data_IF_133653214992
#
_entry.id   IF_133653214992
#
_cell.length_a   1.000
_cell.length_b   1.000
_cell.length_c   1.000
_cell.angle_alpha   90.00
_cell.angle_beta   90.00
_cell.angle_gamma   90.00
#
_symmetry.space_group_name_H-M   'P 1'
#
loop_
_entity.id
_entity.type
_entity.pdbx_description
1 polymer ?
#
# COMPACT_ATOMS: atom_id res chain seq x y z
N UNK A 1 13.07 17.90 -4.04
CA UNK A 1 12.01 18.42 -4.12
C UNK A 1 10.57 17.17 -4.63
N UNK A 2 9.62 17.40 -3.27
CA UNK A 2 8.66 16.17 -3.77
C UNK A 2 7.73 16.98 -4.21
N UNK A 3 6.98 16.59 -5.18
CA UNK A 3 5.85 16.99 -5.94
C UNK A 3 4.31 16.69 -6.06
N UNK A 4 3.52 16.57 -5.25
CA UNK A 4 2.10 16.08 -5.55
C UNK A 4 1.43 16.94 -5.90
N UNK A 5 0.65 16.10 -6.96
CA UNK A 5 -0.64 16.85 -7.72
C UNK A 5 -1.49 18.17 -7.10
N UNK A 6 -2.22 18.81 -6.66
CA UNK A 6 -2.70 20.09 -5.85
C UNK A 6 -3.84 19.85 -6.55
N UNK A 7 -4.95 18.34 -6.54
CA UNK A 7 -6.24 18.17 -6.67
C UNK A 7 -7.45 19.49 -6.30
N UNK A 8 -6.58 20.53 -4.65
CA UNK A 8 -7.95 21.01 -4.44
C UNK A 8 -7.23 22.18 -5.15
N UNK A 9 -6.60 22.77 -5.99
CA UNK A 9 -6.58 23.80 -7.16
C UNK A 9 -8.15 23.98 -8.26
N UNK A 10 -8.68 22.87 -8.55
CA UNK A 10 -9.46 22.65 -9.13
C UNK A 10 -10.95 22.61 -8.69
N UNK A 11 -10.87 21.67 -7.50
CA UNK A 11 -12.09 21.16 -6.59
C UNK A 11 -12.19 21.90 -5.33
N UNK A 12 -13.40 22.85 -5.28
CA UNK A 12 -13.59 23.74 -4.29
C UNK A 12 -14.45 22.61 -3.39
N UNK A 13 -14.23 22.38 -1.93
CA UNK A 13 -15.16 22.22 -0.99
C UNK A 13 -16.92 22.14 -1.45
N UNK A 14 -18.03 21.26 -1.31
CA UNK A 14 -19.13 21.29 -1.37
C UNK A 14 -19.69 21.20 -3.27
N UNK A 15 -18.52 21.11 -3.41
CA UNK A 15 -19.09 21.48 -4.91
C UNK A 15 -19.73 19.86 -5.43
N UNK A 16 -20.23 20.00 -6.49
CA UNK A 16 -20.62 18.12 -7.12
C UNK A 16 -19.27 17.12 -7.31
N UNK A 17 -18.76 17.80 -7.53
CA UNK A 17 -17.49 17.12 -7.93
C UNK A 17 -16.71 16.56 -6.42
N UNK A 18 -16.75 17.26 -5.68
CA UNK A 18 -16.56 16.83 -4.34
C UNK A 18 -17.29 16.23 -3.38
N UNK A 19 -18.72 16.55 -3.51
CA UNK A 19 -19.68 15.47 -2.80
C UNK A 19 -19.37 14.05 -3.28
N UNK A 20 -19.21 14.10 -4.82
CA UNK A 20 -19.08 12.34 -5.23
C UNK A 20 -17.64 11.79 -5.09
N UNK A 21 -17.01 12.84 -4.92
CA UNK A 21 -15.36 12.26 -4.26
C UNK A 21 -15.69 11.74 -3.02
N UNK A 22 -16.34 12.70 -1.85
CA UNK A 22 -16.33 11.97 -0.53
C UNK A 22 -17.34 10.93 -0.29
N UNK A 23 -18.58 10.58 -1.30
CA UNK A 23 -19.43 9.80 -1.04
C UNK A 23 -18.51 8.56 -1.82
N UNK A 24 -17.76 8.67 -2.45
CA UNK A 24 -16.75 7.08 -3.40
C UNK A 24 -15.41 6.99 -2.31
N UNK A 25 -15.22 8.02 -1.25
CA UNK A 25 -13.85 8.07 -0.27
C UNK A 25 -12.22 7.78 -1.38
N UNK A 26 -12.60 7.22 -2.17
CA UNK A 26 -11.39 6.03 -2.67
C UNK A 26 -11.17 5.55 -4.01
N UNK A 27 -10.34 5.84 -5.07
CA UNK A 27 -10.51 5.12 -6.18
C UNK A 27 -10.24 3.46 -5.52
N UNK A 28 -11.40 2.45 -6.43
CA UNK A 28 -11.03 1.15 -6.89
C UNK A 28 -10.57 0.62 -7.59
N UNK A 29 -9.32 -0.26 -7.38
CA UNK A 29 -8.87 -1.19 -8.06
C UNK A 29 -8.98 -2.43 -8.44
N UNK A 30 -9.51 -3.03 -9.28
CA UNK A 30 -10.24 -4.29 -9.09
C UNK A 30 -9.07 -4.54 -10.42
N UNK A 31 -9.37 -6.18 -10.90
CA UNK A 31 -8.22 -6.95 -11.17
C UNK A 31 -8.63 -6.90 -12.89
N UNK A 32 -10.34 -6.54 -13.24
CA UNK A 32 -10.67 -6.20 -13.98
C UNK A 32 -11.20 -5.30 -14.80
N UNK A 33 -10.99 -3.87 -13.75
CA UNK A 33 -11.20 -2.54 -14.24
C UNK A 33 -10.89 -1.40 -13.31
N UNK A 34 -11.26 -0.45 -12.97
CA UNK A 34 -10.63 0.67 -12.49
C UNK A 34 -11.74 1.62 -11.89
N UNK A 35 -12.04 1.82 -11.16
CA UNK A 35 -13.27 2.48 -10.49
C UNK A 35 -13.07 4.06 -9.95
N UNK A 36 -12.51 5.10 -10.57
CA UNK A 36 -12.03 6.19 -10.43
C UNK A 36 -12.83 7.06 -9.15
N UNK A 37 -12.29 7.56 -8.11
CA UNK A 37 -13.03 8.62 -7.42
C UNK A 37 -13.43 9.65 -8.44
N UNK A 38 -12.37 10.39 -8.65
CA UNK A 38 -13.14 11.47 -9.91
C UNK A 38 -13.07 11.05 -11.29
N UNK A 39 -14.11 11.19 -12.31
CA UNK A 39 -14.35 11.39 -13.76
C UNK A 39 -13.07 11.19 -14.83
N UNK A 40 -12.82 10.09 -15.16
CA UNK A 40 -11.84 9.58 -15.68
C UNK A 40 -11.06 10.50 -16.23
N UNK A 41 -12.39 11.31 -17.27
CA UNK A 41 -10.69 12.89 -17.66
C UNK A 41 -10.35 13.72 -16.93
N UNK A 42 -10.96 14.18 -15.88
CA UNK A 42 -10.56 14.65 -14.78
C UNK A 42 -9.08 13.92 -14.16
N UNK A 43 -9.43 12.78 -13.35
CA UNK A 43 -8.33 11.72 -13.07
C UNK A 43 -7.14 11.39 -14.11
N UNK A 44 -7.42 11.57 -15.39
CA UNK A 44 -6.14 10.74 -15.68
C UNK A 44 -5.60 12.19 -17.06
N UNK A 45 -6.20 13.11 -16.88
CA UNK A 45 -5.99 14.44 -17.72
C UNK A 45 -5.79 15.48 -16.69
N UNK A 46 -6.29 16.33 -16.33
CA UNK A 46 -6.09 17.70 -15.59
C UNK A 46 -5.37 17.66 -14.13
N UNK A 47 -5.79 16.60 -13.49
CA UNK A 47 -5.20 15.84 -12.25
C UNK A 47 -3.91 15.31 -12.56
N UNK A 48 -3.56 14.95 -13.17
CA UNK A 48 -2.43 14.11 -13.69
C UNK A 48 -1.33 15.28 -13.93
N UNK A 49 0.25 14.89 -13.29
CA UNK A 49 1.50 15.45 -13.73
C UNK A 49 1.88 15.01 -15.00
N UNK A 50 1.28 15.27 -16.08
CA UNK A 50 1.90 14.90 -17.46
C UNK A 50 3.12 15.50 -17.53
N UNK A 51 3.40 14.60 -18.77
CA UNK A 51 5.23 15.37 -19.52
C UNK A 51 4.53 16.69 -19.94
N UNK A 52 5.38 17.63 -19.48
CA UNK A 52 5.85 18.70 -20.83
C UNK A 52 4.36 19.61 -20.21
N UNK A 53 3.36 19.58 -19.67
CA UNK A 53 2.18 20.12 -18.88
C UNK A 53 2.89 20.93 -17.70
N UNK A 54 2.19 22.16 -17.72
CA UNK A 54 2.18 23.05 -16.28
C UNK A 54 1.32 22.34 -15.22
N UNK A 55 1.23 22.19 -14.30
CA UNK A 55 0.63 22.00 -13.40
C UNK A 55 0.81 22.02 -11.79
N UNK A 56 -0.52 22.38 -11.23
CA UNK A 56 -0.59 22.64 -9.97
C UNK A 56 -0.04 21.59 -9.53
N UNK A 57 0.88 21.89 -8.17
CA UNK A 57 1.34 20.77 -7.08
C UNK A 57 1.34 21.53 -5.85
N UNK A 58 1.27 20.53 -4.41
CA UNK A 58 1.22 20.96 -3.11
C UNK A 58 3.03 20.09 -3.25
N UNK A 59 4.27 21.01 -3.10
CA UNK A 59 5.03 20.64 -3.02
C UNK A 59 6.02 20.80 -1.42
N UNK A 60 6.51 19.51 -1.20
CA UNK A 60 7.48 19.37 0.03
C UNK A 60 9.11 19.51 -0.14
N UNK A 61 10.00 20.47 -0.05
CA UNK A 61 11.55 21.00 -0.70
C UNK A 61 11.84 20.65 0.49
N UNK A 62 13.10 19.47 0.37
CA UNK A 62 13.46 19.42 1.38
C UNK A 62 15.60 19.54 0.89
N UNK A 63 15.86 20.67 2.13
CA UNK A 63 17.58 20.40 1.88
C UNK A 63 18.30 19.22 2.54
N UNK A 64 19.30 18.75 1.98
CA UNK A 64 20.17 18.31 2.69
C UNK A 64 21.58 18.38 2.41
N UNK A 65 22.18 17.68 3.82
CA UNK A 65 23.90 17.91 3.71
C UNK A 65 24.47 16.86 2.36
N UNK A 66 25.68 17.14 2.63
CA UNK A 66 26.11 16.27 1.91
C UNK A 66 26.96 14.76 2.34
N UNK A 67 26.03 14.55 3.41
CA UNK A 67 26.02 13.06 3.81
C UNK A 67 24.37 12.91 3.41
N UNK A 68 23.46 13.54 3.37
CA UNK A 68 22.28 12.99 2.55
C UNK A 68 21.26 12.92 3.67
N UNK A 69 22.04 13.80 4.87
CA UNK A 69 20.58 14.12 5.82
C UNK A 69 19.93 15.20 5.68
N UNK A 70 18.81 15.50 6.44
CA UNK A 70 17.62 16.32 5.91
C UNK A 70 18.11 17.67 6.62
N UNK A 71 18.45 18.84 6.54
CA UNK A 71 18.69 20.01 7.30
C UNK A 71 17.37 20.75 7.39
N UNK A 72 16.73 21.24 6.48
CA UNK A 72 15.26 21.63 6.32
C UNK A 72 14.63 21.29 5.18
N UNK A 73 13.24 21.59 5.92
CA UNK A 73 11.98 21.95 4.49
C UNK A 73 10.82 23.00 4.51
N UNK A 74 10.35 23.16 3.24
CA UNK A 74 9.44 23.59 3.05
C UNK A 74 8.15 23.53 2.47
N UNK A 75 6.96 23.60 2.96
CA UNK A 75 5.83 22.82 2.54
C UNK A 75 5.47 24.22 1.58
N UNK A 76 4.90 24.35 0.39
CA UNK A 76 4.85 25.33 -0.67
C UNK A 76 3.75 25.21 -2.11
N UNK A 77 2.94 25.89 -2.48
CA UNK A 77 1.80 25.72 -3.75
C UNK A 77 2.79 25.87 -4.36
N UNK A 78 3.09 25.38 -5.49
CA UNK A 78 3.69 25.47 -6.83
C UNK A 78 3.08 25.10 -8.40
N UNK A 79 3.76 25.59 -9.14
CA UNK A 79 3.43 25.10 -10.76
C UNK A 79 4.44 24.15 -10.96
N UNK A 80 4.47 22.83 -11.37
CA UNK A 80 5.60 22.45 -11.79
C UNK A 80 5.30 21.30 -13.88
N UNK A 81 6.43 21.26 -14.36
CA UNK A 81 6.70 20.95 -15.58
C UNK A 81 7.20 19.51 -15.43
N UNK A 82 6.40 18.54 -15.81
CA UNK A 82 7.34 17.08 -15.88
C UNK A 82 8.02 16.79 -17.06
N UNK A 83 9.22 16.80 -16.50
CA UNK A 83 10.06 16.77 -18.25
C UNK A 83 10.24 15.37 -18.53
N UNK A 84 10.46 13.94 -17.61
CA UNK A 84 10.42 13.37 -17.86
C UNK A 84 9.51 11.89 -17.28
N UNK A 85 9.21 10.66 -18.10
CA UNK A 85 8.63 9.88 -16.71
C UNK A 85 9.10 8.52 -17.80
N UNK A 86 9.30 7.63 -15.90
CA UNK A 86 10.11 6.58 -16.00
C UNK A 86 9.27 5.58 -15.49
N UNK A 87 9.46 4.31 -16.14
CA UNK A 87 8.51 3.23 -15.47
C UNK A 87 10.09 2.51 -13.77
N UNK A 88 9.56 1.58 -12.99
CA UNK A 88 10.45 1.10 -11.76
C UNK A 88 11.58 0.56 -12.53
N UNK A 89 11.38 -0.60 -13.64
CA UNK A 89 11.91 -1.07 -13.81
C UNK A 89 13.66 -0.28 -14.89
N UNK A 90 13.25 0.67 -15.44
CA UNK A 90 13.88 1.95 -16.02
C UNK A 90 14.82 2.63 -14.94
N UNK A 91 14.30 2.82 -14.12
CA UNK A 91 14.60 3.74 -12.71
C UNK A 91 15.96 2.79 -12.14
N UNK A 92 15.39 1.08 -12.03
CA UNK A 92 16.45 0.21 -11.31
C UNK A 92 17.80 -0.29 -12.28
N UNK A 93 17.25 0.21 -13.48
CA UNK A 93 18.22 0.01 -14.31
C UNK A 93 19.87 1.35 -14.42
N UNK A 94 18.75 2.73 -13.98
CA UNK A 94 19.53 3.69 -13.93
C UNK A 94 20.38 3.99 -12.69
N UNK A 95 20.02 3.38 -11.53
CA UNK A 95 20.58 3.56 -10.52
C UNK A 95 21.94 2.94 -10.09
N UNK A 96 23.14 3.32 -10.05
CA UNK A 96 24.53 2.89 -10.49
C UNK A 96 24.87 3.80 -11.47
N UNK A 97 24.14 4.02 -12.54
CA UNK A 97 24.70 4.64 -13.71
C UNK A 97 24.20 6.40 -14.20
N UNK A 98 23.19 6.39 -13.45
CA UNK A 98 22.97 7.59 -13.56
C UNK A 98 22.79 8.72 -12.06
N UNK A 99 23.83 10.12 -12.16
CA UNK A 99 24.39 10.83 -10.82
C UNK A 99 23.06 11.36 -9.84
N UNK A 100 22.05 11.46 -10.74
CA UNK A 100 20.69 11.88 -10.29
C UNK A 100 20.12 11.06 -9.48
N UNK A 101 19.63 10.08 -10.09
CA UNK A 101 18.98 8.42 -9.67
C UNK A 101 19.59 8.18 -8.63
N UNK A 102 21.33 7.95 -8.83
CA UNK A 102 22.31 8.00 -7.27
C UNK A 102 22.08 8.75 -5.96
N UNK A 103 22.02 10.11 -6.72
CA UNK A 103 21.68 10.69 -5.49
C UNK A 103 20.18 11.06 -4.79
N UNK A 104 19.26 10.81 -5.29
CA UNK A 104 17.66 9.82 -4.62
C UNK A 104 17.95 9.02 -4.27
N UNK A 105 18.43 7.78 -4.62
CA UNK A 105 18.71 6.49 -4.02
C UNK A 105 19.33 6.50 -2.82
N UNK A 106 20.44 7.08 -2.46
CA UNK A 106 21.06 7.33 -1.56
C UNK A 106 20.59 8.47 -0.62
N UNK A 107 19.98 9.06 -0.72
CA UNK A 107 18.78 10.18 0.12
C UNK A 107 17.68 8.94 0.73
N UNK A 108 17.16 8.48 -0.14
CA UNK A 108 16.01 7.54 0.39
C UNK A 108 16.22 6.40 1.13
N UNK A 109 17.83 5.95 1.11
CA UNK A 109 18.60 5.03 1.50
C UNK A 109 18.90 5.61 3.07
N UNK A 110 19.13 7.06 3.22
CA UNK A 110 19.12 7.54 4.71
C UNK A 110 18.11 7.64 5.47
N UNK A 111 17.41 8.25 4.74
CA UNK A 111 15.49 7.99 5.24
C UNK A 111 15.01 7.04 6.05
N UNK A 112 15.24 5.97 5.40
CA UNK A 112 14.92 4.12 5.48
C UNK A 112 16.15 4.01 6.85
N UNK A 113 17.47 4.37 7.46
CA UNK A 113 18.28 4.18 7.76
C UNK A 113 18.15 4.88 9.38
N UNK A 114 17.02 6.06 9.51
CA UNK A 114 16.96 6.85 10.04
C UNK A 114 15.00 6.21 10.86
N UNK A 115 14.58 5.84 10.05
CA UNK A 115 13.05 5.33 10.08
C UNK A 115 13.59 3.54 10.90
N UNK A 116 14.29 3.13 10.29
CA UNK A 116 14.92 2.18 11.07
C UNK A 116 15.37 2.25 12.51
N UNK A 117 16.35 3.35 12.54
CA UNK A 117 16.65 3.71 14.09
C UNK A 117 16.00 4.04 15.11
N UNK A 118 14.68 4.62 14.61
CA UNK A 118 13.34 4.92 15.06
C UNK A 118 12.74 3.93 15.41
N UNK A 119 12.49 2.62 15.34
CA UNK A 119 11.83 1.27 15.76
C UNK A 119 10.95 1.16 14.53
N UNK A 120 11.25 1.20 13.16
CA UNK A 120 10.53 1.29 12.20
C UNK A 120 10.82 -0.59 12.24
N UNK A 121 9.11 -0.88 12.08
CA UNK A 121 9.54 -2.34 11.31
C UNK A 121 9.17 -2.74 9.97
N UNK A 122 9.81 -3.02 9.44
CA UNK A 122 9.80 -3.43 7.37
C UNK A 122 9.56 -4.56 7.45
N UNK A 123 8.23 -4.70 7.04
CA UNK A 123 7.46 -5.77 6.37
C UNK A 123 7.79 -6.36 4.90
N UNK A 124 8.35 -7.08 4.33
CA UNK A 124 8.60 -7.62 3.41
C UNK A 124 7.15 -8.83 2.55
N UNK A 125 6.02 -8.45 2.00
CA UNK A 125 5.59 -9.56 1.16
C UNK A 125 5.16 -9.60 -0.04
N UNK A 126 5.75 -10.50 -0.76
CA UNK A 126 5.33 -10.59 -2.26
C UNK A 126 3.88 -10.47 -2.82
N UNK A 127 3.71 -9.32 -3.54
CA UNK A 127 2.18 -8.92 -3.71
C UNK A 127 2.16 -10.00 -5.23
N UNK A 128 0.96 -10.75 -5.12
CA UNK A 128 0.66 -11.32 -6.52
C UNK A 128 -1.02 -10.02 -7.13
N UNK A 129 -0.18 -9.50 -8.21
CA UNK A 129 -0.99 -8.90 -8.73
C UNK A 129 -1.55 -9.82 -10.09
N UNK A 130 -3.09 -9.39 -10.04
CA UNK A 130 -3.92 -10.15 -10.62
C UNK A 130 -4.35 -9.50 -11.82
N UNK A 131 -4.35 -8.94 -13.22
CA UNK A 131 -4.94 -8.63 -14.13
C UNK A 131 -5.75 -9.13 -14.98
N UNK A 132 -6.81 -8.43 -15.25
CA UNK A 132 -7.95 -9.24 -16.22
C UNK A 132 -7.89 -8.40 -17.58
N UNK A 133 -7.96 -8.62 -18.84
CA UNK A 133 -8.07 -8.42 -19.82
C UNK A 133 -9.63 -7.74 -20.55
N UNK A 134 -9.69 -7.05 -21.56
CA UNK A 134 -11.33 -7.20 -21.96
C UNK A 134 -11.77 -8.18 -22.33
N UNK A 135 -10.90 -9.58 -23.03
CA UNK A 135 -10.93 -11.01 -23.33
C UNK A 135 -11.10 -11.96 -22.36
N UNK A 136 -10.97 -11.67 -20.69
CA UNK A 136 -11.11 -12.40 -19.56
C UNK A 136 -9.65 -13.03 -19.33
N UNK A 137 -8.72 -12.80 -19.98
CA UNK A 137 -7.53 -13.55 -19.71
C UNK A 137 -6.96 -12.99 -18.56
N UNK A 138 -6.80 -13.58 -17.74
CA UNK A 138 -5.73 -13.38 -16.65
C UNK A 138 -4.15 -13.56 -16.76
N UNK A 139 -3.49 -12.41 -16.28
CA UNK A 139 -2.43 -12.76 -16.43
C UNK A 139 -1.84 -12.31 -14.59
N UNK A 140 -1.14 -13.15 -14.41
CA UNK A 140 -0.63 -12.60 -13.02
C UNK A 140 1.00 -12.85 -13.17
N UNK A 141 1.36 -11.67 -11.98
CA UNK A 141 3.04 -11.52 -11.77
C UNK A 141 3.03 -11.29 -10.37
N UNK A 142 4.22 -11.76 -9.93
CA UNK A 142 4.61 -11.49 -8.79
C UNK A 142 5.06 -10.20 -8.68
N UNK A 143 5.18 -9.24 -7.70
CA UNK A 143 6.00 -7.78 -7.48
C UNK A 143 6.65 -7.93 -6.36
N UNK A 144 8.26 -7.65 -6.56
CA UNK A 144 8.94 -7.95 -5.60
C UNK A 144 9.06 -6.25 -5.70
N UNK A 145 8.42 -5.90 -4.09
CA UNK A 145 8.67 -4.18 -3.78
C UNK A 145 10.28 -3.68 -3.53
N UNK A 146 10.84 -5.10 -3.36
CA UNK A 146 12.33 -4.60 -2.56
C UNK A 146 13.41 -3.65 -3.50
N UNK A 147 12.84 -3.77 -4.80
CA UNK A 147 13.90 -2.95 -5.72
C UNK A 147 14.12 -2.00 -5.60
N UNK A 148 15.48 -1.26 -5.77
CA UNK A 148 15.55 0.02 -5.71
C UNK A 148 14.75 1.02 -5.49
N UNK A 149 14.52 1.11 -7.04
CA UNK A 149 12.99 2.11 -7.37
C UNK A 149 11.87 1.90 -6.77
N UNK A 150 11.20 1.12 -6.12
CA UNK A 150 10.45 0.77 -5.03
C UNK A 150 10.68 1.58 -3.95
N UNK A 151 12.29 1.35 -3.24
CA UNK A 151 12.60 1.49 -2.37
C UNK A 151 12.68 3.33 -2.70
N UNK A 152 12.74 3.64 -3.36
CA UNK A 152 13.20 4.81 -3.32
C UNK A 152 11.84 5.79 -3.42
N UNK A 153 11.20 5.08 -4.34
CA UNK A 153 10.08 6.16 -4.12
C UNK A 153 8.98 5.99 -2.35
N UNK A 154 8.56 4.57 -2.50
CA UNK A 154 8.42 4.44 -1.15
C UNK A 154 8.56 5.46 0.38
N UNK A 155 10.19 5.52 0.16
CA UNK A 155 10.86 6.15 1.09
C UNK A 155 10.37 7.82 1.14
N UNK A 156 10.32 8.38 -0.66
CA UNK A 156 10.06 9.67 -0.26
C UNK A 156 8.89 9.68 -0.01
N UNK A 157 8.29 8.99 -0.16
CA UNK A 157 6.16 8.83 -0.28
C UNK A 157 6.57 9.42 1.29
N UNK A 158 6.60 8.44 2.47
CA UNK A 158 7.12 8.13 3.42
C UNK A 158 7.46 9.33 4.30
N UNK A 159 8.63 10.05 4.04
CA UNK A 159 9.01 10.98 3.94
C UNK A 159 8.21 12.45 4.19
N UNK A 160 7.50 12.32 2.84
CA UNK A 160 6.74 13.91 2.42
C UNK A 160 5.41 13.75 3.14
N UNK A 161 4.93 12.80 3.59
CA UNK A 161 4.03 12.61 4.63
C UNK A 161 4.24 12.57 6.22
N UNK A 162 5.14 12.00 6.76
CA UNK A 162 5.86 12.44 7.91
C UNK A 162 6.59 14.12 8.11
N UNK A 163 6.76 14.78 6.97
CA UNK A 163 7.24 16.00 7.29
C UNK A 163 5.94 17.05 7.13
N UNK A 164 5.12 16.51 6.32
CA UNK A 164 4.01 16.95 6.57
C UNK A 164 3.06 16.84 7.54
N UNK A 165 3.27 15.91 8.35
CA UNK A 165 2.30 15.60 9.80
C UNK A 165 3.01 16.61 10.50
N UNK A 166 4.44 16.28 10.70
CA UNK A 166 5.13 17.24 11.65
C UNK A 166 4.87 18.84 11.41
N UNK A 167 4.58 19.25 10.95
CA UNK A 167 4.56 20.62 9.80
C UNK A 167 3.16 20.72 10.18
N UNK A 168 2.39 19.89 10.18
CA UNK A 168 0.87 20.67 10.66
C UNK A 168 0.48 20.16 12.24
N UNK A 169 1.31 19.49 12.92
CA UNK A 169 1.54 19.34 14.12
C UNK A 169 2.15 20.35 14.68
N UNK A 170 3.22 20.99 14.33
CA UNK A 170 3.87 22.16 14.51
C UNK A 170 3.23 23.59 15.10
N UNK A 171 1.94 23.72 13.85
CA UNK A 171 1.20 24.56 13.54
C UNK A 171 0.18 24.49 14.00
N UNK A 172 -0.56 23.78 14.40
CA UNK A 172 -1.56 23.05 15.26
C UNK A 172 -2.60 23.18 13.53
N UNK A 173 -2.41 22.67 12.55
CA UNK A 173 -3.12 22.84 11.63
C UNK A 173 -4.01 21.77 11.26
N UNK A 174 -5.25 21.91 11.77
CA UNK A 174 -6.55 20.01 11.79
C UNK A 174 -6.89 19.75 10.20
N UNK A 175 -5.63 18.10 10.93
CA UNK A 175 -5.75 17.24 9.46
C UNK A 175 -5.96 15.99 10.19
N UNK A 176 -6.29 15.13 9.26
CA UNK A 176 -6.35 13.55 9.71
C UNK A 176 -5.02 13.13 9.66
N UNK A 177 -4.67 12.62 11.28
CA UNK A 177 -3.41 11.71 11.26
C UNK A 177 -3.50 10.31 11.05
N UNK A 178 -2.70 9.50 10.76
CA UNK A 178 -2.57 8.46 11.03
C UNK A 178 -1.41 7.59 11.84
N UNK A 179 -2.00 6.70 12.93
CA UNK A 179 -0.88 6.13 13.96
C UNK A 179 -0.94 5.08 13.84
N UNK A 180 -0.36 4.17 14.35
CA UNK A 180 -0.27 2.59 14.61
C UNK A 180 0.34 2.20 15.80
N UNK A 181 -0.54 1.61 16.99
CA UNK A 181 0.03 0.95 17.93
C UNK A 181 1.11 0.26 17.66
N UNK A 182 1.82 0.11 18.93
CA UNK A 182 3.77 -1.04 19.20
C UNK A 182 2.53 -2.01 18.72
N UNK A 183 4.08 -2.83 18.09
CA UNK A 183 3.61 -4.26 18.24
C UNK A 183 4.05 -5.17 19.50
N UNK A 184 3.29 -6.16 19.39
CA UNK A 184 3.31 -6.73 20.96
C UNK A 184 5.36 -7.14 20.83
N UNK A 185 5.94 -7.51 21.74
CA UNK A 185 7.23 -7.43 22.02
C UNK A 185 8.03 -8.68 21.40
N UNK A 186 6.45 -9.94 21.65
CA UNK A 186 7.36 -10.92 20.93
C UNK A 186 6.88 -11.01 19.58
N UNK A 187 7.07 -10.53 19.17
CA UNK A 187 6.89 -10.30 17.57
C UNK A 187 7.90 -10.32 16.96
N UNK A 188 8.71 -10.99 16.34
CA UNK A 188 9.94 -11.30 15.76
C UNK A 188 9.85 -11.36 14.65
N UNK A 189 10.54 -10.26 13.39
CA UNK A 189 9.99 -10.02 12.54
C UNK A 189 11.73 -10.65 11.31
N UNK A 190 11.73 -11.49 10.09
CA UNK A 190 12.75 -11.63 9.46
C UNK A 190 12.80 -10.63 8.62
N UNK A 191 14.16 -9.98 8.14
CA UNK A 191 14.46 -8.89 7.17
C UNK A 191 14.03 -9.48 5.50
N UNK A 192 14.09 -10.77 5.31
CA UNK A 192 13.64 -11.59 4.55
C UNK A 192 12.14 -11.92 4.57
N UNK A 193 11.21 -12.15 3.13
CA UNK A 193 9.66 -12.76 3.61
C UNK A 193 10.11 -14.45 3.65
N UNK A 194 9.48 -14.63 4.79
CA UNK A 194 9.46 -16.00 4.84
C UNK A 194 8.01 -16.47 5.25
N UNK A 195 6.79 -17.27 4.38
CA UNK A 195 6.01 -17.20 4.59
C UNK A 195 5.30 -17.91 5.99
N UNK A 196 6.29 -19.05 6.93
CA UNK A 196 5.92 -19.28 8.02
C UNK A 196 6.13 -18.38 8.97
N UNK A 197 7.04 -17.40 9.12
CA UNK A 197 7.46 -16.20 10.10
C UNK A 197 5.79 -15.44 9.70
N UNK A 198 5.85 -14.94 8.33
CA UNK A 198 4.93 -13.95 8.56
C UNK A 198 3.53 -14.51 9.02
N UNK A 199 3.33 -15.74 8.60
CA UNK A 199 2.15 -16.24 9.44
C UNK A 199 1.99 -16.56 10.55
N UNK A 200 2.90 -16.78 11.31
CA UNK A 200 2.85 -16.88 12.74
C UNK A 200 2.62 -15.27 13.42
N UNK A 201 3.24 -14.46 12.79
CA UNK A 201 3.93 -13.23 13.23
C UNK A 201 2.41 -12.17 13.06
N UNK A 202 1.60 -12.66 12.03
CA UNK A 202 0.56 -11.50 11.69
C UNK A 202 -0.48 -11.59 12.85
N UNK A 203 -0.63 -11.85 13.68
CA UNK A 203 -1.53 -11.89 14.53
C UNK A 203 -0.94 -10.48 16.07
N UNK A 204 0.02 -10.11 15.59
CA UNK A 204 0.48 -9.39 16.36
C UNK A 204 0.57 -8.23 15.72
N UNK A 205 0.12 -8.01 14.19
CA UNK A 205 0.16 -6.37 14.19
C UNK A 205 -1.27 -6.42 14.24
N UNK A 206 -0.81 -4.99 14.30
CA UNK A 206 -2.60 -3.86 14.50
C UNK A 206 -2.93 -3.45 13.25
N UNK A 207 -3.53 -2.68 13.06
CA UNK A 207 -4.46 -2.18 11.79
C UNK A 207 -3.81 -0.49 11.83
N UNK A 208 -3.52 0.16 11.10
CA UNK A 208 -3.55 1.54 11.52
C UNK A 208 -4.77 1.99 11.58
N UNK A 209 -4.80 3.55 12.52
CA UNK A 209 -6.08 3.99 12.40
C UNK A 209 -6.00 5.61 12.04
N UNK A 210 -6.78 5.81 11.89
CA UNK A 210 -7.04 7.25 11.35
C UNK A 210 -7.63 7.90 12.54
N UNK A 211 -6.88 9.43 12.84
CA UNK A 211 -7.25 10.64 13.92
C UNK A 211 -7.06 11.52 14.13
N UNK A 212 -7.96 12.78 14.39
CA UNK A 212 -7.27 13.90 14.86
C UNK A 212 -6.15 14.19 15.77
N UNK A 213 -5.73 13.38 16.34
CA UNK A 213 -3.95 13.52 17.30
C UNK A 213 -3.05 13.21 16.67
N UNK A 214 -2.21 13.90 16.72
CA UNK A 214 -0.93 13.32 16.08
C UNK A 214 0.26 12.23 16.96
N UNK A 215 -0.18 10.99 16.86
CA UNK A 215 0.42 9.76 17.42
C UNK A 215 1.26 8.88 16.48
N UNK A 216 2.09 8.36 17.90
CA UNK A 216 2.70 7.77 16.67
C UNK A 216 3.19 6.43 16.14
N UNK A 217 3.53 6.36 14.96
CA UNK A 217 3.42 5.25 13.78
C UNK A 217 4.31 3.58 13.90
N UNK A 218 4.63 3.01 14.30
CA UNK A 218 5.01 2.08 15.07
C UNK A 218 5.40 1.41 13.20
N UNK A 219 5.27 1.45 13.18
CA UNK A 219 4.91 0.47 11.49
C UNK A 219 6.44 1.07 10.55
N UNK A 220 5.92 2.08 10.54
CA UNK A 220 7.22 3.30 9.98
C UNK A 220 8.21 3.72 10.55
N UNK A 221 7.94 3.79 12.40
CA UNK A 221 8.79 4.25 13.40
C UNK A 221 9.10 5.90 12.80
N UNK A 222 7.96 6.71 12.71
CA UNK A 222 8.05 8.13 12.78
C UNK A 222 7.00 8.55 13.78
N UNK A 223 7.29 9.96 14.55
CA UNK A 223 6.38 10.48 15.70
C UNK A 223 4.99 10.73 15.38
N UNK A 224 4.62 11.49 14.26
CA UNK A 224 3.12 11.60 13.32
C UNK A 224 3.43 10.99 12.12
N UNK A 225 2.55 10.85 11.90
CA UNK A 225 2.02 10.39 10.23
C UNK A 225 0.62 10.89 9.45
N UNK A 226 1.06 11.36 8.33
CA UNK A 226 -0.15 11.54 7.95
C UNK A 226 -0.40 11.01 6.32
N UNK A 227 -1.30 11.41 5.50
CA UNK A 227 -1.51 10.53 4.12
C UNK A 227 -1.80 11.95 2.89
N UNK A 228 -0.89 12.72 2.32
CA UNK A 228 -1.14 13.78 1.55
C UNK A 228 -0.89 13.20 0.36
N UNK A 229 -0.39 12.47 -0.01
CA UNK A 229 0.75 12.44 -1.53
C UNK A 229 -0.47 11.32 -2.38
N UNK A 230 -1.53 11.57 -2.81
CA UNK A 230 -2.44 10.87 -3.40
C UNK A 230 -3.91 11.13 -3.52
N UNK A 231 -4.06 12.56 -3.59
CA UNK A 231 -5.28 13.00 -3.62
C UNK A 231 -6.32 13.12 -4.69
N UNK A 232 -5.78 12.35 -5.86
CA UNK A 232 -6.85 11.61 -7.22
C UNK A 232 -6.83 10.69 -6.83
N UNK A 233 -7.09 9.89 -5.67
CA UNK A 233 -7.45 8.48 -5.35
C UNK A 233 -8.02 8.16 -3.82
N UNK A 234 -7.60 9.56 -3.22
CA UNK A 234 -7.81 9.42 -1.73
C UNK A 234 -8.64 10.38 -1.09
N UNK A 235 -9.84 10.79 -0.70
CA UNK A 235 -10.13 12.08 -0.27
C UNK A 235 -10.08 12.52 0.71
N UNK A 236 -9.65 11.71 2.08
CA UNK A 236 -8.70 12.27 2.94
C UNK A 236 -7.66 13.22 2.47
N UNK A 237 -6.78 12.21 1.72
CA UNK A 237 -5.61 13.96 0.92
C UNK A 237 -6.01 14.72 0.45
N UNK A 238 -6.75 14.81 -0.34
CA UNK A 238 -7.26 16.12 -0.47
C UNK A 238 -7.83 17.03 0.26
N UNK A 239 -8.54 17.02 1.60
CA UNK A 239 -8.90 17.54 2.72
C UNK A 239 -7.69 17.97 3.26
N UNK A 240 -6.32 16.99 3.52
CA UNK A 240 -5.40 17.91 3.97
C UNK A 240 -5.09 18.84 3.30
N UNK A 241 -4.59 18.74 2.19
CA UNK A 241 -4.38 19.52 1.11
C UNK A 241 -4.93 20.76 0.72
N UNK A 242 -6.23 20.98 1.55
CA UNK A 242 -7.25 22.41 1.76
C UNK A 242 -6.49 22.40 2.92
N UNK A 243 -6.20 22.59 4.00
CA UNK A 243 -6.16 22.42 5.36
C UNK A 243 -4.58 23.33 5.31
N UNK A 244 -3.56 22.51 4.67
CA UNK A 244 -2.52 23.37 4.32
C UNK A 244 -2.59 24.67 3.75
N UNK A 245 -2.98 24.21 2.79
CA UNK A 245 -3.00 25.89 1.40
C UNK A 245 -3.60 26.65 2.39
N UNK A 246 -5.30 26.41 3.17
CA UNK A 246 -5.63 27.50 4.12
C UNK A 246 -4.72 27.89 4.87
N UNK A 247 -3.56 27.24 5.68
CA UNK A 247 -2.68 28.07 6.05
C UNK A 247 -1.73 28.54 5.64
N UNK A 248 -0.91 28.00 4.36
CA UNK A 248 -0.24 29.15 3.92
C UNK A 248 -0.61 30.27 2.79
N UNK A 249 -2.27 30.43 2.73
CA UNK A 249 -2.66 31.94 2.43
C UNK A 249 -3.43 32.36 3.59
N UNK A 250 -3.38 31.97 4.76
CA UNK A 250 -3.31 32.83 6.10
C UNK A 250 -5.46 33.02 6.00
N UNK A 251 -5.49 32.08 5.78
CA UNK A 251 -7.13 31.91 5.42
C UNK A 251 -7.87 31.11 6.41
N UNK A 252 -8.98 31.11 6.59
CA UNK A 252 -9.83 29.96 7.40
C UNK A 252 -9.55 28.69 6.92
N UNK A 253 -9.56 27.83 8.14
CA UNK A 253 -9.33 26.40 7.48
C UNK A 253 -10.91 25.90 7.02
N UNK A 254 -10.94 25.02 6.31
CA UNK A 254 -12.28 24.03 5.33
C UNK A 254 -12.48 23.40 6.87
N UNK A 255 -11.91 22.80 7.36
CA UNK A 255 -12.81 21.71 8.02
C UNK A 255 -11.96 22.18 9.79
N UNK A 256 -12.88 21.92 10.57
CA UNK A 256 -12.99 21.68 12.19
C UNK A 256 -12.63 20.24 12.42
N UNK A 257 -12.02 20.44 13.54
CA UNK A 257 -11.69 18.96 14.25
C UNK A 257 -12.79 18.25 14.63
N UNK A 258 -14.23 18.27 14.98
CA UNK A 258 -15.25 17.91 14.58
C UNK A 258 -15.41 17.16 13.59
N UNK A 259 -15.87 18.64 12.62
CA UNK A 259 -16.04 17.57 11.00
C UNK A 259 -15.16 16.52 10.36
N UNK A 260 -13.57 17.16 10.67
CA UNK A 260 -12.64 15.75 10.51
C UNK A 260 -12.88 14.63 11.20
N UNK A 261 -13.52 14.16 12.59
CA UNK A 261 -13.55 13.31 12.60
C UNK A 261 -14.87 12.33 12.25
N UNK A 262 -16.18 13.28 11.94
CA UNK A 262 -17.29 13.08 11.34
C UNK A 262 -16.47 12.65 9.85
N UNK A 263 -15.41 12.64 9.63
CA UNK A 263 -15.43 12.35 7.32
C UNK A 263 -14.22 11.11 8.14
N UNK A 264 -13.87 10.55 8.94
CA UNK A 264 -12.81 9.90 9.75
C UNK A 264 -14.23 8.51 9.78
N UNK A 265 -15.43 9.15 10.35
CA UNK A 265 -16.06 7.74 10.92
C UNK A 265 -16.56 7.01 9.23
N UNK A 266 -16.92 7.99 8.67
CA UNK A 266 -17.86 8.01 7.03
C UNK A 266 -16.71 7.44 6.18
N UNK A 267 -15.39 7.81 6.16
CA UNK A 267 -14.57 7.08 5.03
C UNK A 267 -13.73 5.84 5.73
N UNK A 268 -13.93 5.30 7.06
CA UNK A 268 -13.33 4.49 7.29
C UNK A 268 -14.23 2.80 6.90
N UNK A 269 -15.59 3.34 7.16
CA UNK A 269 -16.89 2.47 6.73
C UNK A 269 -16.45 1.91 5.64
N UNK A 270 -16.40 2.97 4.50
CA UNK A 270 -16.28 2.71 2.67
C UNK A 270 -15.14 2.14 2.91
N UNK A 271 -14.03 2.49 3.40
CA UNK A 271 -12.50 1.71 3.02
C UNK A 271 -12.89 0.85 3.26
N UNK A 272 -13.06 0.03 4.46
CA UNK A 272 -13.16 -1.23 4.69
C UNK A 272 -13.76 -2.17 3.76
N UNK A 273 -15.42 -1.56 3.41
CA UNK A 273 -15.82 -2.45 2.51
C UNK A 273 -15.46 -2.55 0.96
N UNK A 274 -14.54 -1.46 0.50
CA UNK A 274 -13.66 -1.61 -0.65
C UNK A 274 -12.70 -1.93 -0.60
N UNK A 275 -12.04 -2.20 0.65
CA UNK A 275 -10.77 -3.72 1.00
C UNK A 275 -11.15 -4.81 1.32
N UNK A 276 -12.72 -5.25 1.75
CA UNK A 276 -13.19 -6.23 1.96
C UNK A 276 -13.84 -6.72 0.00
N UNK A 277 -14.48 -5.70 -0.52
CA UNK A 277 -14.78 -6.03 -2.16
C UNK A 277 -13.30 -6.59 -3.11
N UNK A 278 -12.21 -5.26 -2.75
CA UNK A 278 -11.29 -5.64 -3.44
C UNK A 278 -10.51 -6.78 -3.41
N UNK A 279 -10.36 -7.40 -2.26
CA UNK A 279 -9.98 -8.52 -1.49
C UNK A 279 -10.92 -9.88 -2.47
N UNK A 280 -11.84 -9.59 -2.33
CA UNK A 280 -12.84 -11.00 -2.49
C UNK A 280 -12.74 -11.34 -4.26
N UNK A 281 -12.77 -9.63 -4.71
CA UNK A 281 -12.40 -9.59 -6.44
C UNK A 281 -11.13 -10.37 -6.86
N UNK A 282 -10.23 -9.84 -6.49
CA UNK A 282 -9.26 -10.53 -6.73
C UNK A 282 -8.96 -11.85 -6.46
N UNK A 283 -9.49 -12.71 -5.39
CA UNK A 283 -9.86 -14.07 -4.83
C UNK A 283 -10.43 -14.67 -6.06
N UNK A 284 -11.59 -13.93 -6.38
CA UNK A 284 -12.55 -14.99 -7.54
C UNK A 284 -11.60 -14.83 -8.83
N UNK A 285 -10.93 -14.02 -9.52
CA UNK A 285 -9.60 -13.94 -10.38
C UNK A 285 -8.83 -15.44 -10.14
N UNK A 286 -8.59 -15.01 -8.70
CA UNK A 286 -7.29 -16.47 -8.57
C UNK A 286 -8.08 -17.53 -8.77
N UNK A 287 -9.04 -17.62 -8.09
CA UNK A 287 -10.06 -18.67 -8.11
C UNK A 287 -10.29 -19.59 -9.69
N UNK A 288 -10.96 -18.48 -10.18
CA UNK A 288 -11.34 -18.79 -11.94
C UNK A 288 -9.66 -18.93 -12.97
N UNK A 289 -8.97 -18.59 -12.32
CA UNK A 289 -7.54 -19.27 -12.68
C UNK A 289 -7.35 -20.66 -12.47
N UNK A 290 -7.55 -20.77 -11.41
CA UNK A 290 -6.73 -22.28 -10.69
C UNK A 290 -7.75 -23.06 -11.08
N UNK A 291 -9.29 -22.56 -11.71
CA UNK A 291 -10.10 -23.74 -11.77
C UNK A 291 -9.81 -24.36 -13.12
N UNK A 292 -8.90 -24.05 -14.62
CA UNK A 292 -7.85 -24.24 -15.38
C UNK A 292 -6.92 -25.30 -15.60
N UNK A 293 -6.42 -25.45 -13.88
CA UNK A 293 -5.41 -26.12 -13.27
C UNK A 293 -6.63 -27.48 -12.18
N UNK A 294 -7.91 -27.68 -12.35
CA UNK A 294 -8.21 -28.79 -11.79
C UNK A 294 -7.80 -30.11 -12.23
N UNK A 295 -7.00 -30.85 -11.29
CA UNK A 295 -6.28 -32.14 -12.03
C UNK A 295 -5.10 -32.14 -11.85
N UNK A 296 -4.19 -30.80 -11.88
CA UNK A 296 -3.03 -30.43 -11.79
C UNK A 296 -2.41 -30.23 -9.85
N UNK A 297 -1.30 -30.74 -10.24
CA UNK A 297 -0.60 -30.83 -9.06
C UNK A 297 0.41 -28.96 -9.19
N UNK A 298 0.41 -28.66 -7.33
CA UNK A 298 1.14 -27.37 -7.55
C UNK A 298 1.87 -27.67 -6.08
N UNK A 299 2.69 -27.20 -6.09
CA UNK A 299 3.52 -26.85 -4.61
C UNK A 299 3.63 -25.87 -3.61
N UNK A 300 3.16 -26.30 -2.40
CA UNK A 300 2.83 -25.33 -0.98
C UNK A 300 3.63 -25.51 0.20
N UNK A 301 3.72 -24.80 0.83
CA UNK A 301 4.48 -24.87 1.94
C UNK A 301 3.41 -24.86 3.16
N UNK A 302 3.76 -25.24 4.01
CA UNK A 302 3.35 -25.79 5.29
C UNK A 302 3.61 -24.71 6.33
N UNK A 303 2.28 -24.17 6.70
CA UNK A 303 2.42 -22.67 7.77
C UNK A 303 2.15 -23.26 9.13
N UNK A 304 1.36 -24.49 9.60
CA UNK A 304 1.20 -24.85 10.46
C UNK A 304 0.10 -26.18 10.81
N UNK A 305 0.73 -26.93 11.49
CA UNK A 305 -0.23 -28.08 11.64
C UNK A 305 -0.90 -28.32 12.73
N UNK A 306 -1.87 -28.66 12.43
CA UNK A 306 -3.26 -28.56 13.77
C UNK A 306 -3.73 -30.10 13.83
N UNK A 307 -4.26 -30.30 15.23
CA UNK A 307 -4.86 -31.97 15.45
C UNK A 307 -5.69 -32.22 14.14
N UNK A 308 -6.67 -31.35 14.35
CA UNK A 308 -7.52 -31.31 12.54
C UNK A 308 -7.49 -31.35 11.18
N UNK A 309 -6.32 -30.59 11.22
CA UNK A 309 -6.25 -29.83 9.69
C UNK A 309 -4.74 -29.45 9.75
N UNK A 310 -4.33 -29.26 8.46
CA UNK A 310 -2.99 -28.88 8.32
C UNK A 310 -3.22 -27.43 7.01
N UNK A 311 -2.68 -26.28 7.45
CA UNK A 311 -2.76 -25.04 7.06
C UNK A 311 -1.33 -24.86 6.31
N UNK A 312 -1.55 -24.37 5.10
CA UNK A 312 -0.06 -24.51 3.85
C UNK A 312 -0.63 -23.13 3.42
N UNK A 313 0.37 -22.50 2.11
CA UNK A 313 0.21 -21.56 1.31
C UNK A 313 0.58 -22.28 0.12
N UNK A 314 -0.40 -22.06 -0.59
CA UNK A 314 0.41 -22.33 -2.38
C UNK A 314 1.30 -21.26 -3.30
N UNK A 315 2.36 -21.97 -2.81
CA UNK A 315 3.89 -21.32 -3.04
C UNK A 315 3.76 -19.84 -4.33
N UNK A 316 3.09 -20.15 -5.56
CA UNK A 316 2.87 -19.04 -6.32
C UNK A 316 1.73 -18.24 -6.67
N UNK A 317 1.12 -18.38 -5.97
CA UNK A 317 -0.19 -18.11 -5.64
C UNK A 317 -0.37 -16.81 -4.40
N UNK A 318 0.25 -16.99 -3.35
CA UNK A 318 0.28 -16.47 -2.01
C UNK A 318 -1.48 -16.97 -1.57
N UNK A 319 -1.59 -18.05 -1.73
CA UNK A 319 -3.27 -18.47 -1.27
C UNK A 319 -2.95 -19.79 0.04
N UNK A 320 -3.76 -18.69 0.89
CA UNK A 320 -3.52 -19.78 2.11
C UNK A 320 -4.80 -20.89 2.10
N UNK A 321 -4.51 -22.29 2.34
CA UNK A 321 -5.58 -23.11 2.61
C UNK A 321 -5.46 -24.32 3.64
N UNK A 322 -6.57 -24.69 3.53
CA UNK A 322 -6.21 -26.20 4.68
C UNK A 322 -6.80 -27.05 3.97
N UNK A 323 -6.03 -28.70 4.72
CA UNK A 323 -7.21 -29.33 4.46
C UNK A 323 -7.05 -30.43 5.68
N UNK A 324 -8.30 -30.99 5.47
CA UNK A 324 -8.58 -31.78 7.40
C UNK A 324 -7.18 -33.19 7.28
N UNK A 325 -6.87 -33.54 8.26
CA UNK A 325 -5.95 -34.67 8.73
C UNK A 325 -7.02 -35.87 8.62
N UNK A 326 -7.62 -35.95 7.60
CA UNK A 326 -7.83 -37.77 7.40
C UNK A 326 -7.11 -38.83 7.84
N UNK A 327 -7.12 -39.67 8.60
CA UNK A 327 -6.66 -40.27 9.85
C UNK A 327 -5.71 -41.39 8.80
N UNK A 328 -5.33 -41.58 7.42
CA UNK A 328 -4.41 -41.91 6.68
C UNK A 328 -2.82 -41.58 6.66
N UNK A 329 -3.09 -40.32 7.20
CA UNK A 329 -1.79 -39.89 7.05
C UNK A 329 -0.58 -39.58 8.74
N UNK A 330 -0.43 -40.62 8.34
CA UNK A 330 0.73 -41.14 9.97
C UNK A 330 1.78 -40.28 9.27
N UNK A 331 2.15 -39.54 8.51
CA UNK A 331 3.33 -38.55 8.18
C UNK A 331 2.79 -37.02 8.84
N UNK A 332 3.62 -36.61 10.02
CA UNK A 332 3.39 -35.08 10.71
C UNK A 332 4.73 -34.64 9.88
N UNK A 333 3.73 -33.54 9.43
CA UNK A 333 4.16 -32.42 8.79
C UNK A 333 4.57 -31.48 9.25
N UNK A 334 5.87 -30.38 9.08
CA UNK A 334 6.13 -29.45 9.85
C UNK A 334 6.15 -27.96 9.44
N UNK A 335 5.83 -26.40 9.97
CA UNK A 335 6.00 -25.82 9.24
C UNK A 335 7.13 -25.55 8.79
N UNK A 336 7.43 -24.61 7.07
CA UNK A 336 8.18 -25.01 5.93
C UNK A 336 8.12 -26.14 5.47
N UNK A 337 7.61 -27.38 6.08
CA UNK A 337 7.59 -28.80 4.98
C UNK A 337 7.20 -27.59 3.13
N UNK A 338 7.74 -28.58 2.09
CA UNK A 338 7.17 -28.58 0.96
C UNK A 338 6.70 -30.21 0.73
N UNK A 339 5.44 -29.03 0.45
CA UNK A 339 4.31 -30.15 0.22
C UNK A 339 3.96 -29.84 -1.39
N UNK A 340 3.55 -31.35 -2.20
CA UNK A 340 2.69 -31.20 -3.44
C UNK A 340 1.29 -31.62 -3.33
N UNK A 341 0.48 -30.60 -3.87
CA UNK A 341 -1.06 -30.92 -3.18
C UNK A 341 -1.90 -30.67 -4.46
N UNK A 342 -2.74 -31.36 -5.08
CA UNK A 342 -3.35 -31.89 -6.14
C UNK A 342 -5.26 -30.71 -6.23
N UNK A 343 -5.17 -29.81 -6.99
CA UNK A 343 -6.29 -29.31 -7.27
C UNK A 343 -7.27 -30.24 -7.61
N UNK A 344 -8.59 -30.14 -6.69
CA UNK A 344 -9.32 -31.30 -6.85
C UNK A 344 -11.01 -30.46 -7.46
N UNK A 345 -11.27 -29.62 -7.06
CA UNK A 345 -12.49 -28.93 -6.90
C UNK A 345 -11.94 -26.70 -6.88
N UNK A 346 -12.26 -26.40 -7.87
CA UNK A 346 -12.96 -25.01 -7.61
C UNK A 346 -13.83 -24.52 -7.87
N UNK A 347 -15.17 -23.38 -7.67
CA UNK A 347 -16.33 -23.21 -7.66
C UNK A 347 -15.62 -21.36 -7.64
N UNK A 348 -15.06 -20.80 -8.86
CA UNK A 348 -15.08 -19.05 -8.21
C UNK A 348 -16.17 -18.56 -7.53
N UNK A 349 -17.59 -19.06 -7.31
CA UNK A 349 -18.38 -18.06 -7.32
C UNK A 349 -19.26 -18.37 -5.82
N UNK A 350 -18.37 -19.44 -5.83
CA UNK A 350 -19.09 -19.83 -4.11
C UNK A 350 -17.76 -19.37 -3.39
N UNK A 351 -16.72 -19.37 -3.67
CA UNK A 351 -15.24 -19.32 -3.05
C UNK A 351 -14.94 -20.43 -2.47
N UNK A 352 -15.08 -21.58 -3.04
CA UNK A 352 -14.88 -23.02 -2.64
C UNK A 352 -13.59 -23.52 -3.75
N UNK A 353 -12.32 -23.75 -3.08
CA UNK A 353 -11.24 -24.51 -3.40
C UNK A 353 -11.13 -25.98 -2.24
N UNK A 354 -10.80 -26.88 -3.44
CA UNK A 354 -10.70 -28.40 -2.43
C UNK A 354 -9.26 -28.48 -3.00
N UNK A 355 -8.61 -29.19 -2.07
CA UNK A 355 -7.14 -29.50 -2.60
C UNK A 355 -7.02 -31.59 -2.15
N UNK A 356 -6.32 -31.71 -1.98
CA UNK A 356 -5.73 -32.88 -1.13
C UNK A 356 -4.12 -32.76 -1.52
N UNK A 357 -3.58 -33.53 -0.04
CA UNK A 357 -1.85 -33.89 -0.06
C UNK A 357 -1.85 -34.98 -1.41
N UNK A 358 -0.69 -34.89 -1.90
CA UNK A 358 -0.24 -36.34 -2.94
C UNK A 358 1.00 -36.55 -2.04
N UNK A 359 1.92 -35.49 -1.59
CA UNK A 359 3.38 -36.04 -1.22
C UNK A 359 4.53 -34.71 -0.87
N UNK A 360 5.21 -35.03 -0.80
CA UNK A 360 6.41 -33.86 -0.65
C UNK A 360 6.58 -33.77 -1.52
N UNK A 361 7.07 -32.48 -1.93
CA UNK A 361 7.84 -31.80 -3.10
C UNK A 361 9.35 -32.56 -3.40
N UNK A 362 9.91 -32.96 -4.22
CA UNK A 362 11.14 -33.05 -4.68
C UNK A 362 11.78 -31.41 -4.47
N UNK A 363 12.99 -30.83 -4.27
CA UNK A 363 13.36 -30.04 -4.61
C UNK A 363 13.83 -29.37 -5.85
#
# INVERSE_FOLDING_TARGET
>A
GIHITDVSHHIAPDTALDQEAKERCTSVYLPENKINMFPHELANSLFSLRKDELRPALSVIIDTDNRYNMKNYEIKETFIKVKDRFTYDKVDELIGHDSDFNILYNISEKMREKRKAGGAKLFYTPELEITVDENKEITMKIYDRETPSHKLVSELMIAANDITASFCKANAIPIIYRSQPALDDSCVLSDTYDPVNFYQQRKYFKKSEAGIVPLYHYGLGVDCYTQMTSPIRRYNDLIIHRQIKSFLNKKPYFYTNRELEEIIMYSEQILDSVNMITRNRKRYWLLTYLKKMIGSSVDAIVLQNLSDRIIFILKDYFLELNCTNSTNYEKKYSPGDLITVRIETVIPREDIIKVSIIGESEE
#
